data_IF_540915431801
#
_entry.id   IF_540915431801
#
_cell.length_a   1.000
_cell.length_b   1.000
_cell.length_c   1.000
_cell.angle_alpha   90.00
_cell.angle_beta   90.00
_cell.angle_gamma   90.00
#
_symmetry.space_group_name_H-M   'P 1'
#
loop_
_entity.id
_entity.type
_entity.pdbx_description
1 polymer ?
#
# COMPACT_ATOMS: atom_id res chain seq x y z
N UNK A 1 17.35 -6.68 4.07
CA UNK A 1 16.18 -7.41 3.63
C UNK A 1 15.41 -6.30 3.03
N UNK A 2 14.86 -7.18 1.92
CA UNK A 2 14.19 -5.79 0.85
C UNK A 2 12.18 -6.13 1.28
N UNK A 3 11.75 -5.36 1.37
CA UNK A 3 10.79 -5.71 1.17
C UNK A 3 9.87 -5.20 -0.15
N UNK A 4 8.67 -6.12 -0.28
CA UNK A 4 8.39 -6.58 -1.56
C UNK A 4 6.90 -6.61 -1.19
N UNK A 5 6.17 -7.10 -2.63
CA UNK A 5 4.76 -6.62 -2.52
C UNK A 5 4.42 -8.32 -3.58
N UNK A 6 3.11 -9.03 -3.55
CA UNK A 6 2.68 -9.64 -4.37
C UNK A 6 1.35 -9.87 -4.44
N UNK A 7 0.96 -9.85 -5.51
CA UNK A 7 -0.56 -9.98 -5.99
C UNK A 7 -0.57 -11.16 -6.43
N UNK A 8 -1.84 -12.16 -5.79
CA UNK A 8 -2.51 -13.15 -6.84
C UNK A 8 -4.27 -13.33 -6.69
N UNK A 9 -4.16 -13.68 -7.93
CA UNK A 9 -5.66 -14.00 -8.66
C UNK A 9 -5.54 -15.31 -8.92
N UNK A 10 -7.01 -15.71 -8.58
CA UNK A 10 -7.43 -16.86 -8.50
C UNK A 10 -8.69 -16.52 -9.09
N UNK A 11 -9.36 -17.76 -9.92
CA UNK A 11 -10.60 -17.96 -10.52
C UNK A 11 -11.32 -18.50 -9.16
N UNK A 12 -12.96 -17.80 -8.82
CA UNK A 12 -13.47 -18.34 -7.95
C UNK A 12 -14.51 -19.30 -8.77
N UNK A 13 -15.21 -20.40 -7.96
CA UNK A 13 -16.09 -21.04 -8.21
C UNK A 13 -17.41 -20.65 -8.09
N UNK A 14 -18.52 -20.43 -9.58
CA UNK A 14 -19.01 -19.35 -9.11
C UNK A 14 -20.56 -19.62 -8.35
N UNK A 15 -20.63 -21.06 -8.05
CA UNK A 15 -21.67 -21.66 -7.14
C UNK A 15 -21.00 -21.25 -5.88
N UNK A 16 -20.07 -21.22 -5.30
CA UNK A 16 -18.85 -20.87 -4.44
C UNK A 16 -19.02 -19.42 -3.51
N UNK A 17 -19.34 -18.43 -4.66
CA UNK A 17 -19.19 -16.92 -3.76
C UNK A 17 -19.47 -16.61 -2.31
N UNK A 18 -21.05 -17.04 -1.94
CA UNK A 18 -21.43 -16.70 -0.83
C UNK A 18 -20.81 -17.87 0.24
N UNK A 19 -20.38 -19.18 0.25
CA UNK A 19 -19.92 -19.68 0.63
C UNK A 19 -18.68 -19.23 1.38
N UNK A 20 -18.08 -18.39 0.31
CA UNK A 20 -16.24 -17.65 0.32
C UNK A 20 -16.37 -16.40 1.09
N UNK A 21 -17.45 -15.93 0.56
CA UNK A 21 -18.02 -14.12 1.63
C UNK A 21 -18.16 -14.19 2.97
N UNK A 22 -19.34 -15.69 3.25
CA UNK A 22 -19.19 -15.86 4.42
C UNK A 22 -18.00 -16.68 5.32
N UNK A 23 -17.81 -17.37 4.51
CA UNK A 23 -16.25 -17.72 5.36
C UNK A 23 -15.08 -16.33 5.59
N UNK A 24 -14.73 -15.66 4.42
CA UNK A 24 -13.93 -14.45 5.05
C UNK A 24 -14.70 -13.92 6.46
N UNK A 25 -16.11 -13.27 5.99
CA UNK A 25 -16.56 -12.56 7.34
C UNK A 25 -16.23 -13.16 8.37
N UNK A 26 -16.13 -14.65 8.70
CA UNK A 26 -15.92 -15.89 9.86
C UNK A 26 -14.36 -15.14 10.31
N UNK A 27 -13.90 -15.20 9.37
CA UNK A 27 -12.03 -15.13 9.27
C UNK A 27 -12.09 -13.86 10.30
N UNK A 28 -12.50 -12.35 9.62
CA UNK A 28 -13.07 -11.53 9.97
C UNK A 28 -12.95 -11.26 11.33
N UNK A 29 -14.21 -11.84 11.97
CA UNK A 29 -14.72 -11.74 12.78
C UNK A 29 -13.77 -12.34 14.09
N UNK A 30 -13.00 -13.17 13.52
CA UNK A 30 -11.96 -14.26 15.07
C UNK A 30 -10.90 -13.70 14.44
N UNK A 31 -10.15 -13.06 13.35
CA UNK A 31 -8.99 -11.80 13.59
C UNK A 31 -8.71 -11.23 14.44
N UNK A 32 -9.67 -10.51 15.02
CA UNK A 32 -10.11 -9.35 15.69
C UNK A 32 -10.07 -10.26 17.61
N UNK A 33 -10.20 -11.65 17.60
CA UNK A 33 -9.90 -12.10 18.39
C UNK A 33 -8.88 -13.47 18.76
N UNK A 34 -7.73 -13.22 17.74
CA UNK A 34 -6.90 -14.60 17.51
C UNK A 34 -6.46 -14.66 15.90
N UNK A 35 -7.19 -14.68 15.37
CA UNK A 35 -6.85 -15.45 13.78
C UNK A 35 -5.67 -14.43 13.23
N UNK A 36 -5.64 -13.32 13.82
CA UNK A 36 -4.22 -12.94 13.37
C UNK A 36 -2.80 -13.22 13.60
N UNK A 37 -3.24 -14.12 14.91
CA UNK A 37 -2.00 -14.71 14.95
C UNK A 37 -1.22 -15.69 14.00
N UNK A 38 -1.76 -16.86 13.30
CA UNK A 38 -0.67 -17.21 12.31
C UNK A 38 -0.05 -16.17 11.49
N UNK A 39 -0.53 -15.20 10.88
CA UNK A 39 -0.01 -14.20 10.06
C UNK A 39 1.39 -13.28 11.16
N UNK A 40 1.07 -13.16 12.95
CA UNK A 40 1.87 -12.64 13.69
C UNK A 40 3.03 -13.06 13.89
N UNK A 41 3.28 -14.28 13.78
CA UNK A 41 4.21 -15.60 14.18
C UNK A 41 4.75 -15.56 13.18
N UNK A 42 4.54 -15.27 12.10
CA UNK A 42 5.59 -15.12 10.72
C UNK A 42 6.66 -14.24 10.31
N UNK A 43 6.18 -12.61 11.82
CA UNK A 43 7.26 -12.02 11.81
C UNK A 43 8.03 -10.89 10.36
N UNK A 44 7.52 -11.54 9.31
CA UNK A 44 7.95 -11.20 7.42
C UNK A 44 6.50 -10.48 6.71
N UNK A 45 5.58 -10.95 7.32
CA UNK A 45 3.82 -10.06 6.61
C UNK A 45 4.16 -8.29 7.09
N UNK A 46 3.87 -7.72 6.48
CA UNK A 46 3.56 -6.00 6.78
C UNK A 46 1.75 -6.07 6.89
N UNK A 47 1.50 -6.55 5.69
CA UNK A 47 0.40 -5.71 5.45
C UNK A 47 -0.30 -7.23 4.43
N UNK A 48 -1.34 -7.95 4.96
CA UNK A 48 -2.25 -8.72 3.59
C UNK A 48 -3.89 -8.64 3.94
N UNK A 49 -3.85 -8.77 2.76
CA UNK A 49 -6.03 -8.89 2.43
C UNK A 49 -6.24 -9.93 1.46
N UNK A 50 -7.61 -9.84 1.75
CA UNK A 50 -8.00 -10.85 0.68
C UNK A 50 -9.55 -9.98 0.50
N UNK A 51 -9.75 -10.01 -1.23
CA UNK A 51 -10.48 -8.95 -1.66
C UNK A 51 -11.43 -9.99 -2.77
N UNK A 52 -12.65 -9.86 -3.16
CA UNK A 52 -13.64 -10.70 -3.86
C UNK A 52 -14.09 -9.95 -4.54
N UNK A 53 -13.47 -10.09 -5.88
CA UNK A 53 -14.00 -9.41 -7.22
C UNK A 53 -14.90 -10.03 -8.04
N UNK A 54 -15.72 -8.91 -9.13
CA UNK A 54 -16.46 -9.51 -10.04
C UNK A 54 -18.05 -10.72 -9.75
N UNK A 55 -17.98 -10.19 -8.27
CA UNK A 55 -19.48 -11.29 -7.68
C UNK A 55 -20.73 -10.33 -7.31
N UNK A 56 -20.86 -9.52 -7.95
CA UNK A 56 -21.96 -8.90 -7.93
C UNK A 56 -21.94 -7.45 -9.00
N UNK A 57 -22.62 -6.22 -8.31
CA UNK A 57 -23.51 -5.09 -9.46
C UNK A 57 -21.87 -4.41 -9.58
N UNK A 58 -21.08 -4.46 -10.82
CA UNK A 58 -19.89 -3.51 -11.55
C UNK A 58 -19.80 -1.78 -11.42
N UNK A 59 -18.86 -1.32 -11.13
CA UNK A 59 -18.95 -0.12 -10.94
C UNK A 59 -19.49 0.56 -12.14
N UNK A 60 -19.18 -0.07 -13.00
CA UNK A 60 -19.73 0.45 -14.86
C UNK A 60 -20.84 -0.70 -15.48
N UNK A 61 -21.14 -0.14 -16.06
CA UNK A 61 -22.36 -1.15 -16.93
C UNK A 61 -21.74 -1.79 -17.84
N UNK A 62 -21.47 -3.26 -17.75
CA UNK A 62 -20.88 -4.50 -18.00
C UNK A 62 -22.17 -4.99 -18.93
N UNK A 63 -21.83 -5.34 -20.13
CA UNK A 63 -22.50 -6.12 -21.11
C UNK A 63 -22.61 -7.74 -20.80
N UNK A 64 -21.71 -8.02 -20.41
CA UNK A 64 -21.23 -9.43 -20.19
C UNK A 64 -21.68 -9.19 -18.22
N UNK A 65 -21.91 -11.12 -17.98
CA UNK A 65 -21.57 -10.77 -16.11
C UNK A 65 -19.90 -11.80 -16.51
N UNK A 66 -19.52 -10.87 -15.43
CA UNK A 66 -17.84 -11.23 -15.46
C UNK A 66 -17.87 -12.55 -14.41
N UNK A 67 -16.85 -13.18 -14.49
CA UNK A 67 -16.47 -14.05 -13.83
C UNK A 67 -16.14 -14.14 -11.91
N UNK A 68 -16.06 -14.28 -10.75
CA UNK A 68 -15.72 -14.00 -9.51
C UNK A 68 -13.90 -14.32 -9.56
N UNK A 69 -13.69 -13.55 -8.96
CA UNK A 69 -12.47 -13.82 -8.48
C UNK A 69 -11.90 -13.73 -7.29
N UNK A 70 -10.99 -14.33 -6.57
CA UNK A 70 -10.25 -13.93 -5.20
C UNK A 70 -9.20 -13.56 -5.17
N UNK A 71 -8.77 -12.20 -4.90
CA UNK A 71 -7.85 -11.69 -4.64
C UNK A 71 -6.76 -11.58 -3.40
N UNK A 72 -5.44 -12.27 -3.26
CA UNK A 72 -5.02 -11.91 -2.24
C UNK A 72 -3.51 -11.00 -2.00
N UNK A 73 -3.57 -10.06 -1.58
CA UNK A 73 -2.65 -8.92 -1.93
C UNK A 73 -1.31 -9.23 -0.83
N UNK A 74 -0.38 -9.31 -0.34
CA UNK A 74 0.86 -9.71 0.73
C UNK A 74 1.68 -8.41 0.29
N UNK A 75 1.91 -7.95 1.41
CA UNK A 75 3.34 -6.98 1.54
C UNK A 75 3.99 -7.27 2.53
N UNK A 76 5.70 -7.68 2.19
CA UNK A 76 6.15 -8.48 3.11
C UNK A 76 7.35 -8.31 2.67
N UNK A 77 8.63 -9.03 3.78
CA UNK A 77 9.80 -9.03 4.03
C UNK A 77 10.34 -10.44 3.09
N UNK A 78 11.95 -10.37 2.34
CA UNK A 78 12.17 -10.83 1.68
C UNK A 78 12.09 -11.62 0.10
N UNK A 79 12.03 -12.86 -0.08
CA UNK A 79 11.90 -13.35 -1.57
C UNK A 79 10.67 -13.57 -1.71
N UNK A 80 9.85 -13.83 -2.50
CA UNK A 80 8.39 -14.06 -3.31
C UNK A 80 8.54 -15.99 -2.77
N UNK A 81 9.15 -16.65 -2.90
CA UNK A 81 9.48 -18.28 -3.06
C UNK A 81 9.74 -18.11 -1.22
N UNK A 82 10.23 -18.02 -0.64
CA UNK A 82 10.42 -17.80 0.89
C UNK A 82 9.18 -17.60 1.46
N UNK A 83 9.00 -16.49 1.02
CA UNK A 83 7.27 -15.85 1.66
C UNK A 83 6.27 -17.08 1.09
N UNK A 84 5.96 -17.48 0.37
CA UNK A 84 5.14 -18.48 -0.21
C UNK A 84 5.35 -19.89 0.39
N UNK A 85 6.43 -20.23 0.68
CA UNK A 85 7.12 -21.70 1.34
C UNK A 85 6.16 -21.09 2.91
N UNK A 86 6.89 -20.20 3.44
CA UNK A 86 5.94 -19.46 5.03
C UNK A 86 4.92 -19.49 5.24
N UNK A 87 4.44 -19.07 4.49
CA UNK A 87 2.61 -18.99 4.30
C UNK A 87 2.12 -19.93 4.23
N UNK A 88 2.80 -20.83 3.15
CA UNK A 88 1.97 -22.66 3.10
C UNK A 88 2.12 -23.21 4.26
N UNK A 89 3.08 -23.52 4.90
CA UNK A 89 3.40 -23.77 6.03
C UNK A 89 2.38 -23.45 7.05
N UNK A 90 3.26 -22.41 7.54
CA UNK A 90 2.30 -21.65 8.87
C UNK A 90 0.96 -21.99 8.94
N UNK A 91 0.40 -20.74 7.70
CA UNK A 91 -1.35 -20.17 7.55
C UNK A 91 -1.69 -21.21 6.74
N UNK A 92 -1.39 -22.77 6.66
CA UNK A 92 -1.99 -23.71 5.66
C UNK A 92 -3.37 -23.79 6.29
N UNK A 93 -3.91 -23.72 7.52
CA UNK A 93 -5.82 -24.03 7.73
C UNK A 93 -6.11 -22.89 7.16
N UNK A 94 -5.58 -21.17 7.56
CA UNK A 94 -6.78 -20.18 6.94
C UNK A 94 -6.66 -20.34 5.20
N UNK A 95 -5.59 -20.45 4.36
CA UNK A 95 -5.36 -20.70 3.39
C UNK A 95 -6.57 -21.71 3.07
N UNK A 96 -6.28 -23.02 3.50
CA UNK A 96 -7.04 -24.10 2.99
C UNK A 96 -8.77 -23.75 3.07
N UNK A 97 -9.22 -22.77 4.36
CA UNK A 97 -10.70 -22.74 4.30
C UNK A 97 -11.15 -21.58 3.25
N UNK A 98 -10.12 -20.97 2.93
CA UNK A 98 -10.14 -19.59 1.81
C UNK A 98 -10.73 -20.09 0.58
N UNK A 99 -9.26 -20.97 0.30
CA UNK A 99 -9.08 -21.20 -1.39
C UNK A 99 -9.86 -22.66 -1.81
N UNK A 100 -10.31 -23.34 -1.19
CA UNK A 100 -11.40 -25.00 -1.39
C UNK A 100 -12.59 -24.29 -1.83
N UNK A 101 -12.90 -22.59 -2.13
CA UNK A 101 -14.01 -22.63 -2.91
C UNK A 101 -13.09 -21.67 -4.16
N UNK A 102 -11.94 -22.03 -4.51
CA UNK A 102 -11.55 -21.51 -5.85
C UNK A 102 -11.03 -22.70 -6.69
N UNK A 103 -11.36 -22.37 -8.00
CA UNK A 103 -11.06 -23.09 -9.14
C UNK A 103 -9.56 -23.56 -9.18
N UNK A 104 -9.44 -25.10 -9.69
CA UNK A 104 -8.48 -25.85 -9.35
C UNK A 104 -7.22 -25.77 -8.16
N UNK A 105 -8.23 -25.70 -7.01
CA UNK A 105 -7.35 -26.16 -5.76
C UNK A 105 -7.63 -26.86 -5.55
N UNK A 106 -6.57 -27.88 -5.07
CA UNK A 106 -6.21 -29.41 -4.60
C UNK A 106 -6.97 -29.72 -3.55
N UNK A 107 -8.13 -30.72 -3.58
CA UNK A 107 -8.84 -31.33 -2.85
C UNK A 107 -7.93 -31.51 -0.99
N UNK A 108 -9.00 -31.12 -0.04
CA UNK A 108 -8.60 -31.47 1.15
C UNK A 108 -8.08 -32.28 1.62
N UNK A 109 -8.24 -33.76 1.00
CA UNK A 109 -7.46 -35.10 1.08
C UNK A 109 -6.02 -35.33 0.80
N UNK A 110 -5.93 -34.58 -0.19
CA UNK A 110 -4.67 -34.41 -1.27
C UNK A 110 -4.39 -32.90 -1.13
N UNK A 111 -4.22 -32.24 -0.46
CA UNK A 111 -3.83 -30.95 -0.44
C UNK A 111 -2.22 -31.19 0.35
N UNK A 112 -1.18 -30.55 -0.29
CA UNK A 112 0.28 -31.13 0.33
C UNK A 112 0.68 -29.15 0.66
N UNK A 113 1.43 -28.77 1.44
CA UNK A 113 2.38 -27.89 1.25
C UNK A 113 3.05 -27.18 -0.04
N UNK A 114 3.63 -28.46 -1.11
CA UNK A 114 3.87 -28.16 -2.28
C UNK A 114 2.59 -27.68 -2.95
N UNK A 115 1.80 -28.29 -3.17
CA UNK A 115 0.84 -28.38 -4.02
C UNK A 115 0.00 -26.93 -3.70
N UNK A 116 -0.06 -26.62 -2.38
CA UNK A 116 -0.28 -25.58 -2.22
C UNK A 116 0.21 -24.14 -2.67
N UNK A 117 1.82 -24.49 -2.61
CA UNK A 117 2.85 -23.21 -3.00
C UNK A 117 2.84 -23.08 -4.48
N UNK A 118 2.90 -24.18 -5.03
CA UNK A 118 2.63 -24.33 -6.92
C UNK A 118 1.27 -23.76 -7.11
N UNK A 119 -0.09 -23.72 -6.70
CA UNK A 119 -1.09 -23.32 -6.52
C UNK A 119 -1.24 -21.55 -6.78
N UNK A 120 -0.63 -21.29 -5.56
CA UNK A 120 -0.67 -20.01 -5.35
C UNK A 120 0.81 -18.95 -6.08
N UNK A 121 1.66 -19.54 -6.76
CA UNK A 121 2.82 -18.85 -7.09
C UNK A 121 2.33 -19.46 -8.65
N UNK A 122 1.56 -19.92 -9.38
CA UNK A 122 1.14 -20.28 -10.58
C UNK A 122 -0.45 -18.88 -10.68
N UNK A 123 -0.58 -18.28 -9.89
CA UNK A 123 -1.79 -17.46 -9.75
C UNK A 123 -0.71 -15.88 -9.61
N UNK A 124 0.10 -15.84 -9.24
CA UNK A 124 1.00 -14.57 -8.90
C UNK A 124 0.58 -13.58 -10.08
N UNK A 125 0.49 -12.91 -10.31
CA UNK A 125 0.11 -11.53 -11.28
C UNK A 125 1.70 -10.10 -11.01
N UNK A 126 1.77 -9.98 -12.08
CA UNK A 126 2.69 -8.92 -12.15
C UNK A 126 2.13 -7.48 -11.46
N UNK A 127 3.20 -6.56 -10.67
CA UNK A 127 3.08 -5.90 -10.31
C UNK A 127 3.59 -4.61 -11.33
N UNK A 128 2.30 -3.53 -11.60
CA UNK A 128 3.20 -2.57 -12.83
C UNK A 128 3.48 -1.04 -12.01
N UNK A 129 3.34 -0.74 -10.81
CA UNK A 129 4.38 0.01 -10.54
C UNK A 129 4.23 -0.39 -8.18
N UNK A 130 5.21 0.03 -7.65
CA UNK A 130 4.67 -0.26 -6.36
C UNK A 130 5.38 0.85 -5.38
N UNK A 131 5.14 1.23 -4.47
CA UNK A 131 5.80 2.38 -3.72
C UNK A 131 5.50 1.94 -2.01
N UNK A 132 6.71 2.03 -1.39
CA UNK A 132 6.92 1.52 0.18
C UNK A 132 7.64 2.12 0.51
N UNK A 133 6.74 3.44 1.89
CA UNK A 133 7.01 4.20 2.63
C UNK A 133 8.06 4.13 3.91
N UNK A 134 8.26 3.05 4.09
CA UNK A 134 9.20 2.55 4.93
C UNK A 134 10.59 1.52 4.28
N UNK A 135 11.24 2.36 3.34
CA UNK A 135 11.85 1.14 3.20
C UNK A 135 12.91 0.36 3.20
N UNK A 136 13.23 -0.97 3.66
CA UNK A 136 14.43 -1.59 3.74
C UNK A 136 14.12 -1.81 5.70
N UNK A 137 12.65 -1.66 5.97
CA UNK A 137 12.69 -1.32 7.13
C UNK A 137 11.56 -3.04 7.32
N UNK A 138 12.42 -3.89 8.03
CA UNK A 138 11.64 -5.47 8.02
C UNK A 138 10.63 -5.35 9.55
N UNK A 139 9.72 -5.87 9.11
CA UNK A 139 8.31 -5.68 10.23
C UNK A 139 9.40 -6.34 11.63
N UNK A 140 10.30 -7.21 11.84
CA UNK A 140 10.94 -7.28 13.03
C UNK A 140 11.45 -6.17 13.62
N UNK A 141 12.14 -5.49 12.72
CA UNK A 141 12.80 -3.78 12.63
C UNK A 141 11.65 -3.08 13.67
N UNK A 142 10.79 -2.96 12.46
CA UNK A 142 9.82 -1.94 12.93
C UNK A 142 9.24 -2.01 14.55
N UNK A 143 8.87 -3.47 14.74
CA UNK A 143 8.80 -3.61 16.22
C UNK A 143 9.65 -3.53 17.49
N UNK A 144 11.07 -4.03 17.12
CA UNK A 144 12.24 -3.27 17.76
C UNK A 144 12.44 -2.11 18.21
N UNK A 145 12.03 -1.43 17.00
CA UNK A 145 12.32 0.06 17.45
C UNK A 145 10.95 0.77 17.71
N UNK A 146 10.03 0.35 17.53
CA UNK A 146 8.67 1.24 18.56
C UNK A 146 8.79 0.20 20.11
N UNK A 147 9.69 -0.90 20.64
CA UNK A 147 9.76 -1.04 21.81
C UNK A 147 11.19 -0.32 22.28
N UNK A 148 11.95 0.23 21.63
CA UNK A 148 12.73 1.21 21.96
C UNK A 148 12.27 2.40 22.34
N UNK A 149 11.35 2.94 21.12
CA UNK A 149 11.04 4.76 21.55
C UNK A 149 10.16 4.66 23.10
N UNK A 150 9.44 3.14 22.86
CA UNK A 150 8.67 3.09 24.25
C UNK A 150 9.45 2.98 25.46
N UNK A 151 10.39 2.30 25.49
CA UNK A 151 11.32 2.33 26.58
C UNK A 151 12.07 3.61 26.98
N UNK A 152 12.58 4.48 25.78
CA UNK A 152 13.16 5.80 25.87
C UNK A 152 12.12 6.71 26.44
N UNK A 153 10.81 6.64 25.81
CA UNK A 153 9.64 7.38 26.48
C UNK A 153 9.28 7.17 27.96
N UNK A 154 9.31 6.33 28.33
CA UNK A 154 8.91 5.91 29.59
C UNK A 154 9.97 6.52 30.42
N UNK A 155 11.59 6.29 29.85
CA UNK A 155 12.27 6.85 30.82
C UNK A 155 12.74 8.36 30.84
N UNK A 156 12.33 9.07 29.80
CA UNK A 156 11.95 10.55 29.61
C UNK A 156 10.89 11.27 30.88
N UNK A 157 9.81 10.46 30.62
CA UNK A 157 8.63 10.63 31.72
C UNK A 157 8.56 10.59 32.75
N UNK A 158 9.52 9.49 33.11
CA UNK A 158 9.93 9.30 34.90
C UNK A 158 10.25 10.07 35.65
N UNK A 159 10.61 11.01 34.47
CA UNK A 159 11.57 12.80 35.81
C UNK A 159 11.20 13.58 34.61
N UNK A 160 11.66 14.72 35.82
CA UNK A 160 12.06 15.92 35.27
C UNK A 160 13.34 16.28 34.77
N UNK A 161 13.19 16.99 33.38
CA UNK A 161 14.20 17.17 33.19
C UNK A 161 14.67 18.86 32.49
N UNK A 162 14.12 19.68 33.79
CA UNK A 162 13.85 21.28 33.61
C UNK A 162 15.34 21.69 33.63
N UNK A 163 15.91 22.61 32.79
CA UNK A 163 16.92 23.21 33.15
C UNK A 163 18.10 22.02 32.63
N UNK A 164 18.30 21.19 32.52
CA UNK A 164 18.84 20.32 31.82
C UNK A 164 19.77 20.04 30.17
N UNK A 165 20.71 20.72 29.96
CA UNK A 165 21.22 20.79 28.68
C UNK A 165 20.77 19.39 27.88
N UNK A 166 19.92 19.38 26.37
CA UNK A 166 19.89 18.36 25.84
C UNK A 166 20.53 16.77 25.74
N UNK A 167 22.05 17.67 25.43
CA UNK A 167 22.91 16.64 25.03
C UNK A 167 23.17 16.09 26.49
N UNK A 168 23.08 16.32 27.67
CA UNK A 168 23.56 15.73 28.90
C UNK A 168 22.23 14.48 28.79
N UNK A 169 20.77 15.18 28.11
CA UNK A 169 19.54 14.19 28.40
C UNK A 169 19.77 13.16 27.44
N UNK A 170 20.51 13.15 25.98
CA UNK A 170 20.33 12.18 25.24
C UNK A 170 21.75 11.04 25.31
N UNK A 171 22.68 11.79 26.48
CA UNK A 171 23.79 11.14 26.99
C UNK A 171 23.35 10.00 27.94
N UNK A 172 22.36 10.65 28.78
CA UNK A 172 21.86 9.95 29.98
C UNK A 172 20.51 8.67 29.79
N UNK A 173 19.94 9.01 28.21
CA UNK A 173 19.14 8.02 27.68
C UNK A 173 20.24 7.40 27.04
N UNK A 174 21.34 7.27 26.36
CA UNK A 174 22.00 6.36 25.55
C UNK A 174 22.50 5.83 26.77
N UNK A 175 22.82 6.27 27.86
CA UNK A 175 24.20 4.94 28.85
C UNK A 175 22.51 4.21 29.54
N UNK A 176 21.44 4.70 29.54
CA UNK A 176 20.22 3.74 30.00
C UNK A 176 19.57 2.97 28.67
N UNK A 177 19.37 2.96 28.13
CA UNK A 177 19.33 2.10 26.85
C UNK A 177 20.46 0.77 26.51
N UNK A 178 21.90 1.76 26.70
CA UNK A 178 22.66 0.32 26.41
C UNK A 178 23.28 -0.10 27.67
N UNK A 179 22.36 0.04 29.11
CA UNK A 179 22.49 -0.93 30.16
C UNK A 179 22.09 -2.13 30.06
N UNK A 180 20.70 -2.21 29.16
CA UNK A 180 19.52 -2.86 29.01
C UNK A 180 19.88 -3.73 27.73
N UNK A 181 19.64 -5.09 28.52
CA UNK A 181 20.13 -6.19 27.69
C UNK A 181 19.49 -6.41 26.73
N UNK A 182 18.19 -5.95 26.48
CA UNK A 182 17.21 -6.27 25.36
C UNK A 182 17.72 -5.19 23.95
N UNK A 183 18.59 -4.42 24.52
CA UNK A 183 18.82 -3.15 23.20
C UNK A 183 20.25 -3.79 23.13
N UNK A 184 21.06 -4.30 23.07
CA UNK A 184 22.40 -5.05 22.78
C UNK A 184 22.32 -5.07 21.30
N UNK A 185 21.37 -5.42 20.20
CA UNK A 185 21.62 -5.62 19.19
C UNK A 185 21.71 -4.32 17.99
N UNK A 186 21.74 -2.90 19.06
CA UNK A 186 22.25 -1.68 18.29
C UNK A 186 23.27 -1.65 18.51
N UNK A 187 24.58 -2.33 18.88
CA UNK A 187 25.72 -2.40 18.53
C UNK A 187 26.60 -2.69 17.61
N UNK A 188 25.84 -3.71 17.19
CA UNK A 188 26.02 -4.50 15.71
C UNK A 188 25.35 -4.56 14.61
N UNK A 189 24.29 -3.71 14.74
CA UNK A 189 23.12 -4.15 13.50
C UNK A 189 23.40 -2.14 13.17
N UNK A 190 23.49 -2.20 12.08
CA UNK A 190 24.29 -0.45 10.95
C UNK A 190 22.71 -0.83 10.55
N UNK A 191 21.94 0.56 10.50
CA UNK A 191 20.79 0.55 9.81
C UNK A 191 21.09 1.84 8.89
N UNK A 192 20.53 1.75 7.63
CA UNK A 192 20.82 2.85 6.78
C UNK A 192 19.32 3.62 6.49
N UNK A 193 19.08 4.78 6.59
CA UNK A 193 18.05 5.55 6.18
C UNK A 193 18.13 5.30 4.67
N UNK A 194 17.23 4.80 4.28
CA UNK A 194 17.20 5.68 2.49
C UNK A 194 17.48 7.14 2.10
N UNK A 195 17.95 7.57 1.23
CA UNK A 195 18.21 8.46 0.33
C UNK A 195 17.90 9.07 -1.09
N UNK A 196 17.79 9.87 -1.42
CA UNK A 196 17.77 10.90 -2.56
C UNK A 196 18.77 10.25 -3.10
N UNK A 197 18.36 9.88 -4.39
CA UNK A 197 19.63 8.94 -5.44
C UNK A 197 19.42 10.59 -6.48
N UNK A 198 20.30 11.78 -6.59
CA UNK A 198 19.93 12.63 -7.32
C UNK A 198 20.95 12.71 -8.52
N UNK A 199 22.00 11.69 -8.39
CA UNK A 199 22.37 11.16 -10.02
C UNK A 199 21.29 10.37 -10.73
N UNK A 200 20.54 9.66 -9.98
CA UNK A 200 19.11 8.80 -11.36
C UNK A 200 18.32 10.05 -11.28
N UNK A 201 17.86 11.08 -10.19
CA UNK A 201 16.64 11.51 -10.71
C UNK A 201 17.52 13.18 -11.74
N UNK A 202 18.67 13.35 -11.84
CA UNK A 202 19.11 14.41 -12.71
C UNK A 202 19.00 13.30 -14.03
N UNK A 203 19.98 12.15 -14.18
CA UNK A 203 19.56 11.40 -15.74
C UNK A 203 17.61 11.01 -16.12
N UNK A 204 16.56 10.91 -14.85
CA UNK A 204 15.71 10.87 -15.47
C UNK A 204 15.08 12.06 -16.18
N UNK A 205 15.49 13.50 -15.19
CA UNK A 205 15.18 14.56 -16.25
C UNK A 205 15.49 14.79 -17.30
N UNK A 206 16.96 14.75 -17.92
CA UNK A 206 17.41 15.11 -18.74
C UNK A 206 16.96 13.98 -19.54
N UNK A 207 16.30 12.69 -19.64
CA UNK A 207 15.80 11.73 -20.06
C UNK A 207 14.77 12.16 -20.66
N UNK A 208 13.20 12.69 -19.56
CA UNK A 208 12.43 13.52 -19.81
C UNK A 208 12.42 14.68 -20.69
N UNK A 209 13.55 15.23 -20.08
CA UNK A 209 13.46 16.47 -21.58
C UNK A 209 13.87 16.15 -22.70
N UNK A 210 14.66 15.02 -22.93
CA UNK A 210 15.43 14.60 -24.18
C UNK A 210 13.49 14.14 -25.27
N UNK A 211 12.76 13.82 -24.47
CA UNK A 211 11.61 12.92 -24.28
C UNK A 211 10.46 14.24 -24.81
N UNK A 212 10.34 14.89 -24.23
CA UNK A 212 9.30 16.19 -24.00
C UNK A 212 8.47 16.27 -25.31
N UNK A 213 8.84 17.00 -26.60
CA UNK A 213 8.32 16.63 -27.84
C UNK A 213 7.44 15.67 -28.05
N UNK A 214 7.98 14.43 -27.84
CA UNK A 214 7.08 13.33 -28.10
C UNK A 214 5.70 13.30 -27.24
N UNK A 215 6.12 13.23 -25.80
CA UNK A 215 5.57 13.55 -24.62
C UNK A 215 4.20 14.42 -24.91
N UNK A 216 4.70 15.79 -25.79
CA UNK A 216 3.49 16.71 -25.89
C UNK A 216 2.89 16.32 -27.29
N UNK A 217 3.16 15.78 -28.28
CA UNK A 217 2.18 15.13 -28.84
C UNK A 217 1.32 14.11 -28.73
N UNK A 218 2.11 13.16 -27.97
CA UNK A 218 1.08 12.33 -27.57
C UNK A 218 -0.12 12.84 -26.63
N UNK A 219 0.41 13.57 -25.49
CA UNK A 219 -0.49 14.79 -24.53
C UNK A 219 -1.68 15.34 -25.70
N UNK A 220 -1.28 15.53 -27.16
CA UNK A 220 -2.19 16.33 -28.02
C UNK A 220 -3.19 15.39 -28.55
N UNK A 221 -2.50 14.43 -29.08
CA UNK A 221 -3.32 13.48 -29.43
C UNK A 221 -4.28 12.80 -28.70
N UNK A 222 -3.98 12.81 -27.13
CA UNK A 222 -4.88 12.54 -26.60
C UNK A 222 -5.74 13.45 -26.30
N UNK A 223 -5.26 14.48 -25.75
CA UNK A 223 -6.39 15.35 -26.01
C UNK A 223 -7.75 15.63 -26.92
N UNK A 224 -7.17 16.12 -27.76
CA UNK A 224 -8.39 16.43 -29.09
C UNK A 224 -8.78 14.94 -29.75
N UNK A 225 -8.28 13.66 -30.12
CA UNK A 225 -8.80 12.78 -30.92
C UNK A 225 -9.57 11.49 -29.58
N UNK A 226 -8.95 12.02 -28.38
CA UNK A 226 -9.93 10.83 -27.27
C UNK A 226 -10.49 11.58 -26.13
N UNK A 227 -9.64 12.49 -25.53
CA UNK A 227 -10.33 13.27 -24.06
C UNK A 227 -11.43 13.49 -23.91
N UNK A 228 -11.86 14.35 -25.38
CA UNK A 228 -12.68 15.27 -25.54
C UNK A 228 -14.13 14.00 -25.53
N UNK A 229 -14.27 12.68 -26.30
CA UNK A 229 -15.28 12.31 -26.67
C UNK A 229 -14.94 10.99 -25.14
N UNK A 230 -14.28 11.44 -24.43
CA UNK A 230 -14.77 10.41 -23.46
C UNK A 230 -16.05 10.59 -22.45
N UNK A 231 -16.37 9.37 -22.45
CA UNK A 231 -17.29 9.22 -21.27
C UNK A 231 -17.36 9.53 -19.58
N UNK A 232 -17.53 10.46 -18.80
CA UNK A 232 -17.16 10.56 -17.69
C UNK A 232 -18.10 10.21 -16.53
N UNK A 233 -17.44 9.90 -15.27
CA UNK A 233 -18.57 9.81 -14.14
C UNK A 233 -19.13 11.37 -13.87
N UNK A 234 -20.10 11.66 -13.94
CA UNK A 234 -20.85 12.31 -13.27
C UNK A 234 -21.94 12.87 -12.59
N UNK A 235 -21.88 11.36 -11.54
CA UNK A 235 -22.53 11.39 -9.87
C UNK A 235 -21.64 11.87 -9.28
N UNK A 236 -22.48 12.75 -8.40
CA UNK A 236 -21.36 12.99 -6.59
C UNK A 236 -22.22 12.06 -5.47
N UNK A 237 -21.62 12.27 -4.80
CA UNK A 237 -21.62 11.67 -3.21
C UNK A 237 -23.13 10.76 -3.38
N UNK A 238 -23.69 12.05 -3.15
CA UNK A 238 -25.35 12.06 -2.73
C UNK A 238 -26.08 11.54 -3.59
N UNK A 239 -25.70 10.57 -4.63
CA UNK A 239 -26.50 9.87 -6.21
C UNK A 239 -25.80 8.72 -6.08
N UNK A 240 -24.67 8.24 -4.55
CA UNK A 240 -24.73 7.20 -5.03
C UNK A 240 -25.45 5.83 -3.73
N UNK A 241 -24.66 4.73 -4.22
CA UNK A 241 -26.40 4.19 -3.00
C UNK A 241 -25.36 3.70 -1.65
N UNK A 242 -26.27 4.26 -0.95
CA UNK A 242 -25.81 4.24 0.56
C UNK A 242 -25.58 3.40 1.30
N UNK A 243 -26.23 1.95 0.86
CA UNK A 243 -26.13 0.28 1.47
C UNK A 243 -24.57 0.26 1.22
N UNK A 244 -24.30 -0.03 0.00
CA UNK A 244 -22.76 0.24 -0.42
C UNK A 244 -21.75 1.30 0.21
N UNK A 245 -22.10 2.66 0.52
CA UNK A 245 -20.98 3.55 1.03
C UNK A 245 -20.94 2.87 2.52
N UNK A 246 -22.52 2.48 3.42
CA UNK A 246 -22.26 1.66 5.08
C UNK A 246 -21.30 0.51 4.59
N UNK A 247 -21.61 -0.17 3.43
CA UNK A 247 -20.59 -1.50 3.79
C UNK A 247 -18.95 -1.19 3.75
N UNK A 248 -18.76 -0.31 2.54
CA UNK A 248 -17.09 0.40 2.43
C UNK A 248 -17.10 0.83 3.87
N UNK A 249 -17.85 1.84 4.48
CA UNK A 249 -17.36 2.83 6.17
C UNK A 249 -17.37 1.63 7.08
N UNK A 250 -18.30 0.47 7.26
CA UNK A 250 -18.01 0.02 7.78
C UNK A 250 -16.62 -0.84 8.57
N UNK A 251 -15.52 -0.32 7.69
CA UNK A 251 -14.24 -1.77 7.82
C UNK A 251 -13.45 -0.44 7.53
N UNK A 252 -13.47 1.09 7.57
CA UNK A 252 -12.98 1.94 7.66
C UNK A 252 -12.25 2.22 9.11
N UNK A 253 -11.61 3.50 9.35
CA UNK A 253 -10.79 3.38 10.43
C UNK A 253 -10.33 2.69 12.04
N UNK A 254 -10.56 1.24 11.38
CA UNK A 254 -9.97 0.16 12.21
C UNK A 254 -9.13 0.52 13.50
N UNK A 255 -8.21 1.35 13.33
CA UNK A 255 -7.32 2.21 14.36
C UNK A 255 -6.92 3.55 13.55
N UNK A 256 -5.47 4.00 13.55
CA UNK A 256 -5.07 4.86 12.77
C UNK A 256 -4.43 4.39 11.26
N UNK A 257 -4.47 3.35 11.02
CA UNK A 257 -4.22 2.87 9.55
C UNK A 257 -5.35 2.14 9.01
N UNK A 258 -5.22 2.28 7.26
CA UNK A 258 -6.50 1.89 7.08
C UNK A 258 -6.27 1.52 5.54
N UNK A 259 -7.16 1.24 5.04
CA UNK A 259 -6.80 0.09 3.65
C UNK A 259 -7.78 0.41 2.13
N UNK A 260 -7.37 0.73 1.03
CA UNK A 260 -8.01 1.09 -0.14
C UNK A 260 -7.69 0.19 -1.14
N UNK A 261 -8.82 -0.15 -1.60
CA UNK A 261 -8.80 -1.45 -2.74
C UNK A 261 -9.96 -0.32 -4.11
N UNK A 262 -9.10 -0.13 -5.09
CA UNK A 262 -9.67 -0.22 -6.03
C UNK A 262 -9.82 -0.39 -7.45
N UNK A 263 -11.39 -1.41 -7.97
CA UNK A 263 -11.06 -1.52 -9.23
C UNK A 263 -11.01 -0.71 -10.41
N UNK A 264 -10.88 -0.62 -11.51
CA UNK A 264 -10.56 0.06 -12.72
C UNK A 264 -10.94 -0.43 -14.20
N UNK A 265 -11.64 0.06 -14.83
CA UNK A 265 -11.32 -0.51 -16.52
C UNK A 265 -10.87 0.20 -17.10
N UNK A 266 -9.60 -0.20 -18.23
CA UNK A 266 -8.85 0.59 -19.02
C UNK A 266 -9.75 0.71 -20.36
N UNK A 267 -9.64 2.20 -21.05
CA UNK A 267 -10.16 2.51 -22.09
C UNK A 267 -9.63 1.47 -23.15
N UNK A 268 -10.27 1.63 -23.88
CA UNK A 268 -10.04 0.72 -25.16
C UNK A 268 -8.74 1.87 -26.27
N UNK A 269 -7.91 0.94 -26.56
CA UNK A 269 -6.95 1.17 -28.12
C UNK A 269 -5.53 1.59 -27.06
N UNK A 270 -5.06 1.28 -28.03
CA UNK A 270 -2.86 1.69 -28.01
C UNK A 270 -2.11 2.17 -27.29
N UNK A 271 -2.97 3.93 -27.55
CA UNK A 271 -2.70 5.39 -27.07
C UNK A 271 -2.95 5.52 -25.91
N UNK A 272 -3.94 4.86 -25.10
CA UNK A 272 -4.57 4.81 -23.67
C UNK A 272 -3.28 3.98 -23.13
N UNK A 273 -3.12 2.48 -23.91
CA UNK A 273 -2.29 1.55 -22.84
C UNK A 273 -0.48 2.39 -22.99
N UNK A 274 -0.44 2.90 -24.18
CA UNK A 274 1.10 3.26 -24.04
C UNK A 274 1.09 4.27 -22.66
N UNK A 275 0.04 5.52 -22.78
CA UNK A 275 0.49 6.51 -21.83
C UNK A 275 0.05 5.98 -20.44
N UNK A 276 -0.32 4.88 -20.16
CA UNK A 276 -0.93 4.49 -18.23
C UNK A 276 0.63 3.87 -18.45
N UNK A 277 0.95 2.71 -19.28
CA UNK A 277 2.54 2.41 -18.97
C UNK A 277 3.55 3.25 -18.69
N UNK A 278 3.17 4.07 -19.76
CA UNK A 278 4.45 5.66 -19.20
C UNK A 278 4.15 5.98 -18.02
N UNK A 279 3.09 6.52 -17.64
CA UNK A 279 3.21 6.98 -16.15
C UNK A 279 3.23 5.99 -15.52
N UNK A 280 2.99 4.76 -14.84
CA UNK A 280 3.49 3.78 -13.85
C UNK A 280 4.93 3.26 -14.65
N UNK A 281 5.81 3.95 -15.74
CA UNK A 281 7.48 3.28 -15.82
C UNK A 281 8.26 4.94 -15.00
N UNK A 282 6.99 5.68 -15.13
CA UNK A 282 7.61 6.83 -14.83
C UNK A 282 7.38 7.18 -12.96
N UNK A 283 6.58 6.38 -12.46
CA UNK A 283 6.09 6.15 -11.20
C UNK A 283 7.16 5.25 -10.51
N UNK A 284 7.58 4.61 -11.32
CA UNK A 284 8.84 3.47 -10.71
C UNK A 284 10.42 4.39 -10.61
N UNK A 285 10.74 4.99 -11.58
CA UNK A 285 11.34 5.98 -11.67
C UNK A 285 11.83 7.00 -10.44
N UNK A 286 10.49 7.47 -10.11
CA UNK A 286 10.51 8.57 -9.07
C UNK A 286 10.47 8.09 -8.13
N UNK A 287 9.51 6.83 -7.81
CA UNK A 287 9.83 6.04 -6.71
C UNK A 287 11.15 5.80 -6.06
N UNK A 288 11.84 4.87 -7.05
CA UNK A 288 13.31 4.81 -6.92
C UNK A 288 14.80 5.99 -6.62
N UNK A 289 14.18 6.56 -6.97
CA UNK A 289 15.13 8.09 -7.62
C UNK A 289 15.00 9.18 -6.45
N UNK A 290 13.85 9.74 -5.77
CA UNK A 290 13.04 10.13 -5.10
C UNK A 290 12.30 10.09 -3.71
N UNK A 291 11.65 9.46 -3.74
CA UNK A 291 10.37 9.35 -3.37
C UNK A 291 10.93 8.19 -2.12
N UNK A 292 11.90 7.69 -1.55
CA UNK A 292 12.76 6.69 -0.76
C UNK A 292 12.73 7.44 0.89
N UNK A 293 12.14 8.71 1.24
CA UNK A 293 12.36 8.98 2.22
C UNK A 293 10.91 9.05 3.37
N UNK A 294 10.26 8.62 2.95
CA UNK A 294 8.85 7.69 3.59
C UNK A 294 7.56 8.66 3.29
N UNK A 295 7.58 10.55 2.40
CA UNK A 295 6.81 10.91 1.40
C UNK A 295 6.70 10.55 -0.07
N UNK A 296 5.53 10.13 -0.38
CA UNK A 296 4.76 10.10 -2.08
C UNK A 296 4.71 11.66 -1.94
N UNK A 297 4.94 12.23 -2.97
CA UNK A 297 5.01 13.66 -3.45
C UNK A 297 4.35 14.37 -2.41
N UNK A 298 5.06 14.40 -1.33
CA UNK A 298 4.63 15.17 -0.13
C UNK A 298 4.28 14.37 1.41
N UNK A 299 2.84 13.38 0.88
CA UNK A 299 2.08 13.02 1.33
C UNK A 299 2.83 11.67 2.13
N UNK A 300 2.92 12.15 3.80
CA UNK A 300 3.26 11.43 4.74
C UNK A 300 2.51 10.52 5.69
N UNK A 301 1.90 9.93 4.66
CA UNK A 301 0.74 9.01 5.39
C UNK A 301 0.70 7.69 4.74
N UNK A 302 1.85 7.21 3.55
CA UNK A 302 0.87 5.96 2.89
C UNK A 302 2.39 4.88 3.44
N UNK A 303 1.96 3.78 4.18
CA UNK A 303 2.75 2.74 4.04
C UNK A 303 3.15 1.67 2.99
N UNK A 304 2.20 1.33 2.32
CA UNK A 304 2.32 0.54 0.52
C UNK A 304 1.74 0.87 -0.07
N UNK A 305 1.83 1.30 -2.06
CA UNK A 305 0.91 1.28 -2.39
C UNK A 305 1.37 0.85 -3.83
N UNK A 306 -0.01 -0.01 -4.61
CA UNK A 306 0.58 -0.55 -5.76
C UNK A 306 -0.30 -0.38 -6.80
N UNK A 307 0.15 -0.63 -8.53
CA UNK A 307 -0.52 -0.83 -9.28
C UNK A 307 -0.69 -2.14 -9.91
N UNK A 308 -1.63 -2.57 -10.49
CA UNK A 308 -1.93 -4.30 -10.78
C UNK A 308 -2.46 -3.61 -12.49
N UNK A 309 -2.18 -4.06 -13.64
CA UNK A 309 -2.57 -4.59 -14.28
C UNK A 309 -2.98 -6.04 -15.18
N UNK A 310 -4.15 -6.26 -15.02
CA UNK A 310 -4.30 -7.88 -15.35
C UNK A 310 -5.26 -8.03 -16.39
N UNK A 311 -5.84 -9.06 -16.87
CA UNK A 311 -6.71 -9.45 -17.86
C UNK A 311 -6.01 -9.00 -19.20
N UNK A 312 -5.00 -9.07 -19.47
CA UNK A 312 -4.03 -8.45 -20.42
C UNK A 312 -4.51 -7.35 -20.91
N UNK A 313 -4.08 -7.00 -19.44
CA UNK A 313 -4.08 -5.16 -19.53
C UNK A 313 -5.11 -4.02 -19.47
N UNK A 314 -6.33 -4.95 -19.68
CA UNK A 314 -7.67 -4.69 -19.97
C UNK A 314 -8.14 -3.62 -18.37
N UNK A 315 -7.39 -4.40 -17.34
CA UNK A 315 -8.36 -3.23 -16.01
C UNK A 315 -6.98 -3.49 -15.08
N UNK A 316 -7.27 -2.82 -14.31
CA UNK A 316 -6.25 -1.98 -12.97
C UNK A 316 -6.93 -2.04 -11.38
N UNK A 317 -5.82 -2.17 -11.19
CA UNK A 317 -5.83 -2.71 -9.72
C UNK A 317 -5.11 -1.31 -9.23
N UNK A 318 -5.62 -1.07 -8.09
CA UNK A 318 -5.03 -0.45 -7.31
C UNK A 318 -5.63 -0.12 -6.00
N UNK A 319 -4.33 -0.98 -4.81
CA UNK A 319 -4.42 -0.78 -3.59
C UNK A 319 -3.21 0.36 -2.68
N UNK A 320 -3.83 0.61 -1.53
CA UNK A 320 -2.99 0.88 -0.19
C UNK A 320 -3.30 0.44 0.97
N UNK A 321 -2.09 0.86 1.64
CA UNK A 321 -2.07 0.83 3.24
C UNK A 321 -1.64 2.39 3.45
N UNK A 322 -2.64 2.84 4.26
CA UNK A 322 -2.66 4.33 4.91
C UNK A 322 -2.89 4.90 6.04
N UNK A 323 -2.11 6.08 6.76
CA UNK A 323 -2.54 6.42 7.83
C UNK A 323 -3.60 7.48 7.74
N UNK A 324 -4.56 7.86 8.73
CA UNK A 324 -5.85 8.10 9.10
C UNK A 324 -7.07 7.86 7.86
N UNK A 325 -8.22 9.06 7.93
CA UNK A 325 -9.11 8.62 6.99
C UNK A 325 -9.40 8.62 5.62
N UNK A 326 -10.27 8.13 4.82
CA UNK A 326 -10.07 7.48 3.73
C UNK A 326 -10.40 9.11 2.86
N UNK A 327 -11.24 10.19 3.36
CA UNK A 327 -11.51 11.34 3.10
C UNK A 327 -9.97 11.84 3.01
N UNK A 328 -9.37 12.34 3.92
CA UNK A 328 -8.17 12.87 4.57
C UNK A 328 -7.01 12.50 3.49
N UNK A 329 -7.09 11.17 2.87
CA UNK A 329 -5.68 10.27 2.42
C UNK A 329 -6.42 10.84 0.93
N UNK A 330 -7.59 10.74 0.43
CA UNK A 330 -7.72 11.38 -0.92
C UNK A 330 -7.94 12.67 -1.40
N UNK A 331 -7.97 13.72 -0.19
CA UNK A 331 -7.64 15.04 -0.48
C UNK A 331 -5.80 15.49 -0.06
N UNK A 332 -5.58 14.39 0.43
CA UNK A 332 -3.72 14.60 0.45
C UNK A 332 -3.52 14.73 -1.06
N UNK A 333 -3.86 13.93 -1.31
CA UNK A 333 -3.42 13.22 -2.79
C UNK A 333 -4.23 14.38 -4.12
N UNK A 334 -5.00 14.46 -4.04
CA UNK A 334 -6.18 15.69 -4.97
C UNK A 334 -4.62 16.74 -4.45
N UNK A 335 -4.53 17.42 -3.42
CA UNK A 335 -3.93 18.76 -3.16
C UNK A 335 -2.58 18.29 -3.99
N UNK A 336 -1.52 17.45 -2.82
CA UNK A 336 -0.14 17.07 -3.57
C UNK A 336 0.25 16.49 -5.01
N UNK A 337 -0.88 15.65 -5.32
CA UNK A 337 -0.67 14.90 -6.10
C UNK A 337 -1.68 14.72 -7.51
N UNK A 338 -2.71 15.35 -7.65
CA UNK A 338 -3.77 15.13 -8.55
C UNK A 338 -3.07 15.19 -10.03
N UNK A 339 -2.19 15.84 -10.44
CA UNK A 339 -1.61 15.63 -12.05
C UNK A 339 -1.20 13.94 -12.72
N UNK A 340 -0.60 13.43 -11.22
CA UNK A 340 -0.04 12.17 -11.04
C UNK A 340 -1.47 11.30 -11.30
N UNK A 341 -2.19 11.66 -10.69
CA UNK A 341 -3.72 10.38 -10.23
C UNK A 341 -4.26 10.66 -11.96
N UNK A 342 -4.61 12.32 -12.06
CA UNK A 342 -5.31 12.47 -13.23
C UNK A 342 -4.54 11.78 -14.47
N UNK A 343 -3.04 11.53 -14.66
CA UNK A 343 -2.11 11.07 -15.73
C UNK A 343 -2.56 9.87 -15.43
N UNK A 344 -2.60 8.08 -14.57
CA UNK A 344 -2.65 7.38 -14.40
C UNK A 344 -4.40 7.33 -15.09
N UNK A 345 -5.29 7.67 -14.62
CA UNK A 345 -6.77 7.39 -14.09
C UNK A 345 -7.30 7.88 -15.61
N UNK A 346 -7.18 8.93 -15.74
CA UNK A 346 -7.32 9.31 -17.21
C UNK A 346 -7.86 8.45 -18.31
N UNK A 347 -6.98 7.54 -18.31
CA UNK A 347 -6.70 6.15 -19.17
C UNK A 347 -7.78 4.60 -18.63
N UNK A 348 -8.08 5.23 -17.61
CA UNK A 348 -9.66 4.01 -17.21
C UNK A 348 -11.31 5.24 -17.73
N UNK A 349 -11.59 3.67 -17.68
CA UNK A 349 -12.86 4.41 -18.03
C UNK A 349 -13.86 5.12 -16.96
N UNK A 350 -14.43 6.07 -17.17
CA UNK A 350 -15.52 6.62 -16.76
C UNK A 350 -14.84 7.82 -15.64
N UNK A 351 -13.35 7.54 -15.55
CA UNK A 351 -12.85 8.99 -14.67
C UNK A 351 -13.61 10.03 -15.21
N UNK A 352 -13.63 11.02 -13.58
CA UNK A 352 -13.69 12.35 -14.52
C UNK A 352 -13.14 13.37 -15.02
N UNK A 353 -13.82 14.43 -15.65
CA UNK A 353 -13.32 15.04 -16.59
C UNK A 353 -12.45 15.66 -16.97
N UNK A 354 -11.15 14.89 -17.61
CA UNK A 354 -9.70 15.88 -17.74
C UNK A 354 -9.56 16.77 -18.50
N UNK A 355 -8.29 17.31 -18.61
CA UNK A 355 -7.61 18.09 -19.79
C UNK A 355 -6.37 18.14 -19.58
N UNK A 356 -5.60 17.45 -20.96
CA UNK A 356 -4.48 17.02 -21.30
C UNK A 356 -3.71 16.42 -20.31
N UNK A 357 -4.72 15.22 -19.56
CA UNK A 357 -4.03 14.13 -19.04
C UNK A 357 -3.79 14.57 -17.92
N UNK A 358 -3.34 16.02 -17.44
CA UNK A 358 -2.73 16.47 -16.08
C UNK A 358 -3.46 17.16 -15.14
N UNK A 359 -4.42 18.17 -15.68
CA UNK A 359 -5.28 18.63 -15.20
C UNK A 359 -7.06 18.36 -15.06
N UNK A 360 -7.57 18.84 -14.55
CA UNK A 360 -9.60 18.01 -14.34
C UNK A 360 -9.32 16.89 -13.53
N UNK A 361 -9.97 16.29 -14.03
CA UNK A 361 -9.43 14.60 -13.39
C UNK A 361 -9.78 15.07 -11.37
N UNK A 362 -9.14 14.36 -10.88
CA UNK A 362 -8.95 14.46 -9.36
C UNK A 362 -9.06 15.46 -9.09
N UNK A 363 -8.60 17.12 -9.65
CA UNK A 363 -8.90 18.11 -9.23
C UNK A 363 -10.59 19.03 -9.31
N UNK A 364 -11.19 17.96 -10.27
CA UNK A 364 -12.96 18.02 -9.47
C UNK A 364 -13.11 17.53 -8.22
N UNK A 365 -12.83 17.34 -7.48
CA UNK A 365 -12.80 16.67 -6.63
C UNK A 365 -14.14 16.36 -5.67
N UNK A 366 -15.46 16.91 -6.10
CA UNK A 366 -16.94 15.85 -5.62
C UNK A 366 -17.05 14.90 -6.59
N UNK A 367 -16.59 15.42 -7.73
CA UNK A 367 -16.79 13.81 -8.58
C UNK A 367 -15.65 13.15 -8.62
N UNK A 368 -14.23 13.02 -8.59
CA UNK A 368 -13.69 12.22 -7.96
C UNK A 368 -13.41 11.05 -6.98
N UNK A 369 -13.65 12.02 -5.53
CA UNK A 369 -14.11 11.57 -4.75
C UNK A 369 -15.50 10.78 -4.54
N UNK A 370 -16.86 10.62 -5.60
CA UNK A 370 -17.79 9.96 -5.64
C UNK A 370 -17.27 9.15 -6.89
N UNK A 371 -16.47 8.86 -8.00
CA UNK A 371 -15.98 8.14 -8.83
C UNK A 371 -15.15 7.54 -8.17
N UNK A 372 -14.18 7.44 -7.28
CA UNK A 372 -13.70 6.97 -6.10
C UNK A 372 -14.29 5.66 -5.41
N UNK A 373 -15.07 6.12 -4.70
CA UNK A 373 -15.86 5.58 -4.00
C UNK A 373 -17.09 4.63 -4.75
N UNK A 374 -17.49 4.97 -5.92
CA UNK A 374 -17.91 4.12 -6.66
C UNK A 374 -17.03 2.65 -7.39
N UNK A 375 -16.15 2.98 -7.76
CA UNK A 375 -14.73 2.29 -8.12
C UNK A 375 -14.24 1.42 -6.96
N UNK A 376 -14.57 1.57 -5.17
CA UNK A 376 -14.00 1.05 -4.69
C UNK A 376 -14.38 -0.18 -4.73
N UNK A 377 -13.53 -1.29 -3.57
CA UNK A 377 -13.67 -2.19 -3.61
C UNK A 377 -13.75 -3.04 -2.19
N UNK A 378 -14.94 -3.53 -1.54
CA UNK A 378 -15.10 -3.97 -0.14
C UNK A 378 -13.88 -5.05 0.32
N UNK A 379 -13.19 -5.03 1.07
CA UNK A 379 -11.77 -5.64 1.68
C UNK A 379 -12.66 -6.81 2.50
N UNK A 380 -12.44 -8.00 2.29
CA UNK A 380 -13.16 -9.00 3.32
C UNK A 380 -12.58 -9.13 4.43
N UNK A 381 -11.02 -9.28 3.98
CA UNK A 381 -10.19 -9.42 5.16
C UNK A 381 -9.06 -8.57 5.40
N UNK A 382 -8.49 -7.87 6.09
CA UNK A 382 -7.39 -7.20 5.91
C UNK A 382 -6.18 -7.30 7.21
N UNK A 383 -5.07 -7.16 7.18
CA UNK A 383 -3.95 -7.40 8.72
C UNK A 383 -3.57 -6.92 8.57
N UNK A 384 -2.77 -6.15 9.28
CA UNK A 384 -1.61 -5.33 9.53
C UNK A 384 -0.45 -5.71 10.99
N UNK A 385 0.57 -5.86 10.79
CA UNK A 385 1.40 -6.23 11.57
C UNK A 385 2.24 -5.64 12.75
N UNK A 386 1.48 -3.78 12.75
CA UNK A 386 1.51 -3.08 13.79
C UNK A 386 0.63 -2.10 13.87
N UNK A 387 -0.73 -2.20 13.98
CA UNK A 387 -1.67 -1.23 13.81
C UNK A 387 -1.74 -0.15 14.11
N UNK A 388 -0.40 0.21 15.23
CA UNK A 388 -0.61 1.36 16.41
C UNK A 388 0.50 2.16 15.83
N UNK A 389 0.95 2.08 14.59
CA UNK A 389 2.28 2.84 14.05
C UNK A 389 1.68 3.51 12.63
N UNK A 390 1.81 4.89 12.90
CA UNK A 390 2.00 5.77 11.39
C UNK A 390 3.50 5.77 10.95
N UNK A 391 3.06 5.86 9.44
CA UNK A 391 4.32 5.85 8.64
C UNK A 391 5.31 6.65 9.06
N UNK A 392 5.21 8.04 9.91
CA UNK A 392 5.94 8.85 10.40
C UNK A 392 6.49 8.26 11.58
N UNK A 393 5.76 7.89 12.38
CA UNK A 393 6.44 6.85 13.71
C UNK A 393 7.52 5.86 13.42
N UNK A 394 7.07 5.12 12.22
CA UNK A 394 8.03 3.70 11.54
C UNK A 394 9.07 4.61 11.17
N UNK A 395 9.22 5.76 10.25
CA UNK A 395 10.74 6.36 10.08
C UNK A 395 11.45 7.41 11.08
N UNK A 396 10.52 8.11 12.23
CA UNK A 396 10.47 8.49 13.13
C UNK A 396 11.68 7.63 14.08
N UNK A 397 11.20 6.61 14.52
CA UNK A 397 11.59 5.07 15.00
C UNK A 397 12.84 4.65 14.67
N UNK A 398 13.27 4.25 13.10
CA UNK A 398 14.42 4.39 12.81
C UNK A 398 15.51 5.72 12.86
N UNK A 399 15.25 6.94 12.88
CA UNK A 399 15.88 8.14 13.08
C UNK A 399 16.45 8.22 14.60
N UNK A 400 15.35 7.76 15.48
CA UNK A 400 15.47 7.70 16.69
C UNK A 400 16.53 6.82 17.50
N UNK A 401 17.12 5.22 16.53
CA UNK A 401 17.64 4.45 16.57
C UNK A 401 18.90 5.01 16.22
N UNK A 402 19.50 5.95 14.89
CA UNK A 402 20.59 5.68 14.24
C UNK A 402 21.37 7.47 15.10
N UNK A 403 20.31 8.19 15.50
CA UNK A 403 20.92 9.22 16.19
C UNK A 403 20.95 9.10 17.63
N UNK A 404 20.48 8.34 18.41
CA UNK A 404 20.95 7.41 19.71
C UNK A 404 22.20 6.67 20.14
N UNK A 405 22.99 6.57 18.51
CA UNK A 405 24.21 5.76 18.45
C UNK A 405 25.15 6.85 18.19
N UNK A 406 25.13 7.84 17.78
CA UNK A 406 25.86 8.95 17.45
C UNK A 406 26.19 10.26 18.71
N UNK A 407 27.06 10.72 18.61
CA UNK A 407 27.99 11.79 19.95
C UNK A 407 27.10 13.09 19.28
N UNK A 408 26.55 13.89 19.82
CA UNK A 408 24.89 14.47 19.24
C UNK A 408 25.43 16.19 20.26
N UNK A 409 25.98 17.11 19.17
CA UNK A 409 25.55 18.75 19.95
C UNK A 409 24.33 18.57 20.25
N UNK A 410 24.53 19.81 21.55
CA UNK A 410 23.07 20.50 22.24
C UNK A 410 22.08 20.62 20.90
N UNK A 411 22.53 21.53 19.79
CA UNK A 411 21.49 21.73 19.09
C UNK A 411 20.79 20.26 18.01
N UNK A 412 21.73 19.53 18.27
CA UNK A 412 21.40 18.35 17.66
C UNK A 412 20.79 17.39 18.34
N UNK A 413 20.85 17.31 19.98
CA UNK A 413 20.39 16.83 20.68
C UNK A 413 18.80 17.09 21.09
N UNK A 414 18.45 18.46 20.72
CA UNK A 414 17.88 19.01 21.12
C UNK A 414 16.17 18.50 19.70
N UNK A 415 17.00 18.51 18.63
CA UNK A 415 16.31 18.15 17.62
C UNK A 415 16.05 16.77 18.02
N UNK A 416 16.67 15.67 18.11
CA UNK A 416 16.99 14.20 18.65
C UNK A 416 15.46 14.11 19.59
N UNK A 417 15.37 14.97 20.93
CA UNK A 417 14.17 14.93 21.54
C UNK A 417 12.66 15.31 21.23
N UNK A 418 13.02 15.93 20.36
CA UNK A 418 11.27 16.33 19.21
C UNK A 418 11.15 15.27 18.55
N UNK A 419 11.78 14.64 18.22
CA UNK A 419 11.52 13.20 17.84
C UNK A 419 10.90 11.74 18.16
N UNK A 420 11.31 12.01 19.83
CA UNK A 420 10.55 10.94 20.22
C UNK A 420 8.90 11.60 20.92
#
# INVERSE_FOLDING_TARGET
MNQKSTTILVPVIPEKIQDLLDQLADIKQKSQHGISKEFDELSIIHFARWVVIDHGKSYIKDEQKRNPKLLFVIDYDGDEGEMLHKVCESSSTILDLVYVFCEGYPPLNTITEASRHFYLESHVIKDAAVYIGAPGRSVMQIRKEKKLRDFIREFIDSRSWEDVPAETVHLKIKEQVLSNAEFSYLKGERVNVPRINYVGAVLLGICLLALLPFILILVLIVHFFYERKDENFTKKRSQLDDGFLTELEMYEDFKNQNQFTQLVDMKEGTIRLISIKFMFLLSNFLIKFIFTQGKLMGIPTIHFAKWVMFEKNSRVLFFSNFDGSWQQYLGDFIDNSGWGLTGIFSNTKVFPKTNFLITGGAYREEYFLAWSRNSELVTNFWYTAYPDLSIKNINNNTRIRVQLMKTLSERQAAKFLKLL
#
